data_IF_748409493605
#
_entry.id   IF_748409493605
#
_cell.length_a   1.000
_cell.length_b   1.000
_cell.length_c   1.000
_cell.angle_alpha   90.00
_cell.angle_beta   90.00
_cell.angle_gamma   90.00
#
_symmetry.space_group_name_H-M   'P 1'
#
loop_
_entity.id
_entity.type
_entity.pdbx_description
1 polymer ?
#
# COMPACT_ATOMS: atom_id res chain seq x y z
N UNK A 1 -6.33 -19.38 -9.09
CA UNK A 1 -5.69 -18.91 -7.93
C UNK A 1 -6.09 -17.51 -7.41
N UNK A 2 -6.27 -16.39 -6.82
CA UNK A 2 -6.23 -15.80 -5.53
C UNK A 2 -5.40 -15.23 -4.86
N UNK A 3 -4.49 -14.34 -5.08
CA UNK A 3 -3.18 -14.29 -3.96
C UNK A 3 -3.06 -13.03 -3.91
N UNK A 4 -2.58 -12.84 -2.43
CA UNK A 4 -2.45 -11.20 -1.80
C UNK A 4 -1.31 -11.45 -1.09
N UNK A 5 -0.31 -10.68 -1.43
CA UNK A 5 1.12 -10.42 -1.46
C UNK A 5 1.68 -9.34 -0.59
N UNK A 6 1.51 -9.00 1.21
CA UNK A 6 2.06 -7.81 1.41
C UNK A 6 3.68 -7.35 1.63
N UNK A 7 4.38 -7.06 1.14
CA UNK A 7 5.74 -6.13 1.11
C UNK A 7 5.83 -5.72 2.08
N UNK A 8 6.91 -5.88 2.56
CA UNK A 8 7.36 -5.24 3.79
C UNK A 8 8.46 -3.83 3.36
N UNK A 9 8.41 -2.70 3.51
CA UNK A 9 9.26 -1.39 3.05
C UNK A 9 10.57 -1.87 3.36
N UNK A 10 11.51 -2.42 4.25
CA UNK A 10 12.66 -2.95 3.98
C UNK A 10 12.95 -3.63 2.74
N UNK A 11 12.38 -4.15 2.13
CA UNK A 11 12.67 -4.83 0.96
C UNK A 11 12.61 -3.94 -0.51
N UNK A 12 12.25 -2.97 0.05
CA UNK A 12 12.17 -1.80 -1.35
C UNK A 12 13.37 -0.59 -1.12
N UNK A 13 14.13 -0.58 -0.50
CA UNK A 13 14.49 0.37 -0.04
C UNK A 13 15.85 0.89 -0.67
N UNK A 14 16.61 -0.38 -1.18
CA UNK A 14 17.65 -0.74 -2.41
C UNK A 14 17.64 -1.16 -3.71
N UNK A 15 17.60 -0.57 -4.48
CA UNK A 15 17.71 -0.82 -5.81
C UNK A 15 17.28 -2.13 -6.32
N UNK A 16 18.64 -3.02 -5.88
CA UNK A 16 18.97 -4.26 -6.90
C UNK A 16 18.16 -5.04 -5.75
N UNK A 17 17.59 -5.14 -4.57
CA UNK A 17 16.91 -6.14 -3.66
C UNK A 17 15.54 -6.00 -4.30
N UNK A 18 14.72 -4.67 -4.63
CA UNK A 18 13.80 -4.05 -5.02
C UNK A 18 13.76 -4.86 -6.56
N UNK A 19 15.07 -5.24 -7.40
CA UNK A 19 14.47 -5.56 -8.81
C UNK A 19 14.63 -7.06 -8.54
N UNK A 20 15.08 -7.90 -7.71
CA UNK A 20 15.43 -9.29 -7.49
C UNK A 20 14.17 -9.58 -7.05
N UNK A 21 13.54 -8.70 -5.90
CA UNK A 21 12.01 -9.56 -5.31
C UNK A 21 10.98 -8.97 -6.29
N UNK A 22 10.88 -8.21 -6.73
CA UNK A 22 10.03 -7.83 -8.18
C UNK A 22 9.84 -9.22 -9.27
N UNK A 23 11.31 -9.44 -9.91
CA UNK A 23 11.36 -10.22 -10.54
C UNK A 23 11.04 -11.52 -10.31
N UNK A 24 11.40 -11.78 -8.94
CA UNK A 24 11.17 -13.51 -8.43
C UNK A 24 9.56 -13.60 -8.31
N UNK A 25 8.67 -12.54 -7.60
CA UNK A 25 7.36 -12.18 -7.21
C UNK A 25 6.54 -12.46 -8.84
N UNK A 26 7.21 -11.48 -10.07
CA UNK A 26 6.09 -11.67 -11.10
C UNK A 26 6.24 -12.98 -12.05
N UNK A 27 7.92 -13.31 -11.78
CA UNK A 27 7.42 -14.75 -12.47
C UNK A 27 6.82 -16.29 -11.51
N UNK A 28 6.78 -15.96 -10.12
CA UNK A 28 6.01 -16.99 -9.33
C UNK A 28 4.43 -16.68 -9.49
N UNK A 29 3.79 -15.74 -9.72
CA UNK A 29 2.83 -15.19 -9.54
C UNK A 29 1.83 -15.44 -11.16
N UNK A 30 2.72 -16.25 -12.27
CA UNK A 30 2.24 -16.07 -13.65
C UNK A 30 0.75 -17.30 -13.20
N UNK A 31 -0.31 -16.23 -14.19
CA UNK A 31 -1.62 -17.34 -14.23
C UNK A 31 -2.36 -17.12 -12.97
N UNK A 32 -1.84 -16.34 -12.02
CA UNK A 32 -2.83 -16.10 -10.97
C UNK A 32 -3.32 -15.03 -10.83
N UNK A 33 -4.45 -14.64 -9.77
CA UNK A 33 -4.82 -13.00 -9.46
C UNK A 33 -4.28 -12.76 -8.65
N UNK A 34 -3.50 -11.55 -8.95
CA UNK A 34 -2.88 -11.72 -8.17
C UNK A 34 -2.53 -10.02 -7.21
N UNK A 35 -2.42 -9.67 -6.02
CA UNK A 35 -2.38 -8.15 -5.54
C UNK A 35 -1.28 -7.74 -4.46
N UNK A 36 -0.95 -7.09 -4.92
CA UNK A 36 0.70 -6.17 -4.50
C UNK A 36 -0.11 -5.23 -3.13
N UNK A 37 0.49 -5.52 -1.89
CA UNK A 37 0.10 -4.47 -0.67
C UNK A 37 1.48 -4.24 -0.61
N UNK A 38 1.87 -2.69 -0.34
CA UNK A 38 3.26 -2.56 0.43
C UNK A 38 3.18 -1.11 1.31
N UNK A 39 3.82 -0.94 2.30
CA UNK A 39 4.16 0.38 3.34
C UNK A 39 5.11 0.91 2.46
N UNK A 40 6.18 1.73 3.72
CA UNK A 40 7.06 2.46 3.01
C UNK A 40 7.38 3.12 4.69
N UNK A 41 7.45 2.66 5.39
CA UNK A 41 7.75 3.37 6.98
C UNK A 41 9.12 3.47 6.84
N UNK A 42 10.22 2.86 6.42
CA UNK A 42 11.43 3.31 6.46
C UNK A 42 11.66 4.74 5.38
N UNK A 43 11.42 5.06 4.58
CA UNK A 43 11.06 6.68 3.49
C UNK A 43 10.81 6.91 3.80
N UNK A 44 9.31 6.56 4.81
CA UNK A 44 8.57 7.95 5.27
C UNK A 44 9.34 8.60 6.86
N UNK A 45 9.95 7.46 7.55
CA UNK A 45 11.29 8.22 8.71
C UNK A 45 12.01 9.04 7.76
N UNK A 46 12.57 8.85 7.12
CA UNK A 46 13.68 9.38 6.14
C UNK A 46 13.11 10.78 5.37
N UNK A 47 12.21 10.58 4.77
CA UNK A 47 11.43 11.93 4.17
C UNK A 47 11.25 12.53 5.36
N UNK A 48 10.40 12.45 6.44
CA UNK A 48 10.23 13.39 7.60
C UNK A 48 11.11 14.03 8.06
N UNK A 49 12.51 13.18 8.29
CA UNK A 49 13.62 13.42 9.08
C UNK A 49 14.09 14.54 8.14
N UNK A 50 14.61 14.88 7.37
CA UNK A 50 14.89 15.22 5.93
C UNK A 50 14.28 16.98 6.11
N UNK A 51 12.95 16.49 6.56
CA UNK A 51 11.97 18.14 6.61
C UNK A 51 12.23 18.38 8.26
N UNK A 52 13.11 18.01 9.09
CA UNK A 52 13.01 18.58 10.79
C UNK A 52 11.36 17.83 11.06
N UNK A 53 11.08 17.23 10.62
CA UNK A 53 9.78 16.77 11.37
C UNK A 53 9.85 15.27 11.59
N UNK A 54 9.26 15.34 13.33
CA UNK A 54 10.42 14.24 14.58
C UNK A 54 8.57 12.76 14.38
N UNK A 55 9.48 11.74 13.62
CA UNK A 55 8.71 10.66 13.91
C UNK A 55 7.90 10.02 15.07
N UNK A 56 6.61 10.21 15.48
CA UNK A 56 6.99 9.69 16.79
C UNK A 56 5.87 8.16 16.64
N UNK A 57 5.73 7.82 17.67
CA UNK A 57 4.65 5.93 17.61
C UNK A 57 4.19 5.91 18.97
N UNK A 58 3.11 5.50 18.77
CA UNK A 58 2.52 4.69 19.96
C UNK A 58 1.93 3.66 19.51
N UNK A 59 1.96 2.56 20.29
CA UNK A 59 1.57 1.06 20.26
C UNK A 59 1.68 0.42 18.55
N UNK A 60 3.36 0.79 18.16
CA UNK A 60 3.53 0.46 17.27
C UNK A 60 2.94 1.18 15.56
N UNK A 61 2.25 2.35 15.74
CA UNK A 61 1.67 3.18 14.77
C UNK A 61 2.30 4.35 14.90
N UNK A 62 2.07 4.99 13.57
CA UNK A 62 2.88 6.65 13.88
C UNK A 62 1.84 7.71 13.24
N UNK A 63 2.28 8.45 14.63
CA UNK A 63 1.32 9.38 15.00
C UNK A 63 1.00 10.15 13.59
N UNK A 64 -0.47 10.09 13.08
CA UNK A 64 0.14 10.93 11.37
C UNK A 64 -0.94 12.25 11.71
N UNK A 65 0.08 13.56 11.62
CA UNK A 65 -0.64 14.93 11.63
C UNK A 65 -0.81 15.31 10.61
N UNK A 66 -1.38 16.27 10.17
CA UNK A 66 -1.68 16.91 8.84
C UNK A 66 -0.23 17.09 7.84
N UNK A 67 0.30 17.19 8.20
CA UNK A 67 2.54 16.60 7.63
C UNK A 67 2.77 15.87 7.51
N UNK A 68 2.43 14.63 8.28
CA UNK A 68 2.60 13.60 8.04
C UNK A 68 1.62 12.68 7.10
N UNK A 69 0.25 13.29 7.21
CA UNK A 69 -0.18 12.47 5.86
C UNK A 69 0.09 12.91 4.43
N UNK A 70 0.48 14.05 4.38
CA UNK A 70 1.27 15.12 3.10
C UNK A 70 2.38 14.04 2.90
N UNK A 71 3.53 13.62 3.73
CA UNK A 71 4.33 12.56 3.62
C UNK A 71 3.87 11.09 3.05
N UNK A 72 2.47 10.47 4.00
CA UNK A 72 2.13 9.75 3.19
C UNK A 72 1.44 9.34 1.99
N UNK A 73 0.84 10.44 1.24
CA UNK A 73 0.38 10.42 -0.23
C UNK A 73 1.59 10.63 -0.96
N UNK A 74 2.92 11.62 -0.94
CA UNK A 74 4.40 11.48 -1.29
C UNK A 74 4.97 10.55 -1.25
N UNK A 75 5.07 9.76 -0.54
CA UNK A 75 6.25 8.45 0.10
C UNK A 75 5.22 7.51 -0.59
N UNK A 76 4.40 7.15 0.00
CA UNK A 76 3.70 5.68 0.02
C UNK A 76 2.82 5.69 -1.44
N UNK A 77 2.02 6.18 -1.72
CA UNK A 77 1.17 6.67 -3.23
C UNK A 77 1.87 7.11 -4.50
N UNK A 78 2.56 7.99 -4.06
CA UNK A 78 4.01 8.47 -4.81
C UNK A 78 5.27 7.64 -5.01
N UNK A 79 6.45 7.92 -4.42
CA UNK A 79 7.76 7.45 -4.93
C UNK A 79 7.93 5.79 -4.39
N UNK A 80 6.74 5.48 -3.55
CA UNK A 80 7.34 3.82 -3.04
C UNK A 80 6.84 3.14 -4.23
N UNK A 81 5.56 3.61 -4.01
CA UNK A 81 4.44 3.12 -4.88
C UNK A 81 4.54 2.66 -6.34
N UNK A 82 5.02 3.69 -7.07
CA UNK A 82 5.72 3.94 -8.46
C UNK A 82 6.93 3.84 -8.52
N UNK A 83 7.97 3.62 -7.54
CA UNK A 83 9.24 2.42 -7.78
C UNK A 83 8.98 0.81 -7.97
N UNK A 84 7.86 0.75 -7.38
CA UNK A 84 7.59 -0.73 -7.31
C UNK A 84 6.96 -1.11 -8.78
N UNK A 85 5.50 -0.54 -9.02
CA UNK A 85 5.37 -0.47 -10.18
C UNK A 85 6.05 -0.34 -11.16
N UNK A 86 7.39 0.43 -11.25
CA UNK A 86 8.33 0.90 -12.32
C UNK A 86 9.06 -0.66 -12.64
N UNK A 87 9.29 -1.12 -11.27
CA UNK A 87 10.05 -2.38 -10.97
C UNK A 87 9.62 -3.83 -11.43
N UNK A 88 7.95 -4.12 -11.29
CA UNK A 88 7.09 -4.90 -11.81
C UNK A 88 7.16 -4.77 -13.12
N UNK A 89 7.01 -3.25 -14.03
CA UNK A 89 7.26 -3.21 -15.78
C UNK A 89 8.02 -3.98 -16.40
N UNK A 90 9.70 -3.44 -15.78
CA UNK A 90 10.27 -4.36 -16.05
C UNK A 90 10.96 -5.59 -16.32
N UNK A 91 10.02 -6.22 -14.72
CA UNK A 91 9.71 -7.50 -15.05
C UNK A 91 9.07 -8.24 -15.49
N UNK A 92 8.41 -7.18 -16.31
CA UNK A 92 7.48 -7.98 -17.80
C UNK A 92 5.92 -8.23 -17.53
N UNK A 93 5.84 -8.08 -15.84
CA UNK A 93 4.15 -7.46 -15.32
C UNK A 93 3.54 -6.33 -15.98
N UNK A 94 2.15 -6.26 -16.13
CA UNK A 94 1.06 -5.18 -16.32
C UNK A 94 1.01 -4.40 -15.38
N UNK A 95 1.74 -4.31 -14.93
CA UNK A 95 1.13 -3.41 -12.90
C UNK A 95 0.93 -2.00 -12.77
N UNK A 96 -0.03 -1.96 -12.29
CA UNK A 96 -0.67 -0.80 -11.87
C UNK A 96 -0.74 -0.43 -10.24
N UNK A 97 -0.75 1.00 -10.26
CA UNK A 97 -0.16 1.56 -8.96
C UNK A 97 -1.63 1.80 -8.34
N UNK A 98 -1.88 1.74 -7.47
CA UNK A 98 -3.41 2.20 -6.60
C UNK A 98 -2.86 2.29 -5.14
N UNK A 99 -4.05 3.10 -4.36
CA UNK A 99 -4.25 3.21 -2.83
C UNK A 99 -5.47 2.87 -2.73
N UNK A 100 -5.60 2.56 -1.13
CA UNK A 100 -7.23 2.59 -0.41
C UNK A 100 -7.89 3.21 -1.44
N UNK A 101 -7.29 4.41 -1.63
CA UNK A 101 -8.66 5.79 -1.72
C UNK A 101 -9.16 5.27 -3.07
N UNK A 102 -8.15 5.10 -4.44
CA UNK A 102 -8.79 5.03 -5.87
C UNK A 102 -9.85 4.01 -5.85
N UNK A 103 -11.00 4.88 -6.33
CA UNK A 103 -12.23 4.24 -6.13
C UNK A 103 -12.73 3.62 -4.77
N UNK A 104 -12.58 4.07 -3.43
CA UNK A 104 -13.21 3.85 -2.36
C UNK A 104 -12.98 2.38 -2.30
N UNK A 105 -11.41 2.12 -2.97
CA UNK A 105 -10.74 0.43 -2.56
C UNK A 105 -11.18 -0.19 -1.36
N UNK A 106 -10.56 0.53 0.07
CA UNK A 106 -10.46 0.66 1.41
C UNK A 106 -11.16 2.02 2.32
N UNK A 107 -12.13 1.84 2.51
CA UNK A 107 -12.75 2.61 3.68
C UNK A 107 -12.36 2.63 4.67
N UNK A 108 -11.85 3.38 5.64
CA UNK A 108 -11.42 3.56 6.55
C UNK A 108 -11.85 4.66 7.54
N UNK A 109 -11.67 4.75 8.88
CA UNK A 109 -12.34 5.33 10.03
C UNK A 109 -11.17 5.71 11.01
N UNK A 110 -11.04 7.25 11.44
CA UNK A 110 -10.22 7.31 12.68
C UNK A 110 -10.12 6.60 13.14
N UNK A 111 -9.06 5.77 14.11
CA UNK A 111 -8.92 4.57 15.06
C UNK A 111 -8.82 5.59 16.25
N UNK A 112 -8.13 6.34 16.57
CA UNK A 112 -8.14 7.11 17.77
C UNK A 112 -7.58 8.70 17.75
N UNK A 113 -8.54 9.41 18.44
CA UNK A 113 -8.02 10.90 18.39
C UNK A 113 -7.02 10.98 18.73
N UNK A 114 -6.09 10.18 19.78
CA UNK A 114 -4.92 10.57 20.18
C UNK A 114 -3.48 10.67 19.37
N UNK A 115 -3.52 9.32 17.95
CA UNK A 115 -3.10 9.09 17.03
C UNK A 115 -3.00 9.82 15.73
N UNK A 116 -3.79 10.88 15.76
CA UNK A 116 -4.66 11.52 14.47
C UNK A 116 -5.24 11.09 13.32
N UNK A 117 -4.20 11.07 12.51
CA UNK A 117 -5.23 10.66 10.91
C UNK A 117 -4.54 8.96 10.80
N UNK A 118 -4.30 8.03 11.65
CA UNK A 118 -4.20 6.34 11.86
C UNK A 118 -5.64 5.98 11.18
N UNK A 119 -6.13 5.08 10.10
CA UNK A 119 -6.76 5.01 9.78
C UNK A 119 -7.08 3.27 9.96
N UNK A 120 -8.48 2.77 10.50
CA UNK A 120 -8.76 1.24 10.74
C UNK A 120 -9.81 0.93 9.42
N UNK A 121 -9.67 -0.03 8.82
CA UNK A 121 -10.31 -0.25 7.39
C UNK A 121 -12.19 -0.45 8.07
N UNK A 122 -12.66 -0.12 7.49
CA UNK A 122 -14.08 -0.59 7.95
C UNK A 122 -14.73 -1.12 6.70
N UNK A 123 -14.21 -0.74 5.62
CA UNK A 123 -15.18 -1.48 4.36
C UNK A 123 -13.81 -1.83 3.20
N UNK A 124 -14.06 -2.28 2.33
CA UNK A 124 -13.46 -2.64 0.89
C UNK A 124 -14.31 -2.80 -0.29
N UNK A 125 -13.77 -2.31 -0.85
CA UNK A 125 -14.59 -2.24 -2.47
C UNK A 125 -13.57 -2.51 -3.44
N UNK A 126 -14.19 -4.04 -3.91
CA UNK A 126 -12.85 -5.12 -5.09
C UNK A 126 -13.09 -5.00 -6.16
N UNK A 127 -14.47 -4.24 -6.95
CA UNK A 127 -14.58 -4.81 -7.75
C UNK A 127 -13.28 -4.44 -8.93
N UNK A 128 -12.68 -3.42 -8.48
CA UNK A 128 -11.50 -2.44 -9.51
C UNK A 128 -10.16 -3.63 -9.25
N UNK A 129 -10.36 -4.26 -8.38
CA UNK A 129 -9.11 -5.11 -8.28
C UNK A 129 -9.53 -6.38 -9.12
N UNK A 130 -10.94 -6.95 -9.30
CA UNK A 130 -11.16 -8.35 -10.10
C UNK A 130 -11.56 -7.64 -11.65
N UNK A 131 -11.76 -6.62 -11.91
CA UNK A 131 -11.47 -6.12 -13.02
C UNK A 131 -9.87 -6.00 -13.79
N UNK A 132 -9.12 -5.37 -12.82
CA UNK A 132 -7.46 -5.68 -13.15
C UNK A 132 -7.18 -7.03 -13.23
N UNK A 133 -7.08 -7.76 -12.08
CA UNK A 133 -6.89 -9.26 -12.53
C UNK A 133 -7.54 -10.27 -13.58
N UNK A 134 -8.72 -9.56 -13.67
CA UNK A 134 -9.57 -10.64 -14.55
C UNK A 134 -8.65 -10.37 -16.36
N UNK A 135 -8.75 -9.28 -16.22
CA UNK A 135 -7.80 -8.61 -17.52
C UNK A 135 -6.03 -8.81 -17.67
N UNK A 136 -5.44 -9.45 -16.51
CA UNK A 136 -4.28 -9.93 -16.64
C UNK A 136 -3.39 -8.45 -16.03
N UNK A 137 -3.72 -7.62 -15.06
CA UNK A 137 -2.72 -6.11 -14.68
C UNK A 137 -2.70 -7.10 -13.25
N UNK A 138 -1.48 -6.80 -12.77
CA UNK A 138 -0.88 -6.65 -11.67
C UNK A 138 -1.42 -5.37 -10.73
N UNK A 139 -2.44 -5.22 -9.81
CA UNK A 139 -2.43 -4.06 -8.74
C UNK A 139 -1.25 -3.99 -7.58
N UNK A 140 -0.77 -3.13 -7.51
CA UNK A 140 -0.20 -3.09 -6.28
C UNK A 140 -0.44 -1.46 -5.39
N UNK A 141 -0.99 -1.50 -4.55
CA UNK A 141 -1.78 -0.89 -3.62
C UNK A 141 -0.91 -0.63 -2.43
N UNK A 142 -0.92 0.63 -2.47
CA UNK A 142 -0.07 1.71 -1.24
C UNK A 142 -1.40 1.47 -0.04
N UNK A 143 -0.75 1.46 1.63
CA UNK A 143 -1.05 1.62 2.13
C UNK A 143 -1.45 2.75 2.98
N UNK A 144 -2.26 3.41 2.27
CA UNK A 144 -2.93 5.12 2.14
C UNK A 144 -4.85 4.34 1.90
N UNK A 145 -5.58 4.95 2.90
CA UNK A 145 -7.45 4.75 2.66
C UNK A 145 -7.81 6.24 2.70
N UNK A 146 -8.97 6.27 2.67
CA UNK A 146 -9.63 7.36 2.87
C UNK A 146 -11.48 6.92 3.28
N UNK A 147 -12.16 8.53 3.70
CA UNK A 147 -13.47 8.01 3.85
C UNK A 147 -14.60 8.23 2.75
N UNK A 148 -16.00 8.18 3.03
CA UNK A 148 -16.46 9.33 2.45
C UNK A 148 -16.60 10.83 2.37
N UNK A 149 -15.72 10.71 3.56
CA UNK A 149 -15.99 12.43 3.76
C UNK A 149 -14.55 13.63 2.85
N UNK A 150 -13.64 12.10 2.11
CA UNK A 150 -12.33 12.60 1.82
C UNK A 150 -11.53 12.85 2.28
N UNK A 151 -11.74 12.68 3.78
CA UNK A 151 -10.35 12.49 4.82
C UNK A 151 -9.56 11.31 4.20
N UNK A 152 -7.98 11.26 4.52
CA UNK A 152 -6.95 10.34 4.62
C UNK A 152 -6.24 9.69 5.15
N UNK A 153 -6.22 8.31 5.10
CA UNK A 153 -5.84 7.79 6.60
C UNK A 153 -4.38 6.84 6.16
N UNK A 154 -3.43 6.85 7.46
CA UNK A 154 -2.56 6.28 7.32
C UNK A 154 -2.63 4.56 7.76
N UNK A 155 -2.94 3.77 7.29
CA UNK A 155 -3.30 2.28 7.19
C UNK A 155 -2.33 1.07 7.81
N UNK A 156 -2.06 0.67 8.58
CA UNK A 156 -1.25 -0.11 9.28
C UNK A 156 -1.03 -1.31 8.16
N UNK A 157 0.10 -1.98 7.45
CA UNK A 157 0.00 -2.33 6.55
C UNK A 157 -0.56 -3.89 6.40
N UNK A 158 -0.33 -4.57 7.38
CA UNK A 158 -0.84 -5.80 8.11
C UNK A 158 -2.25 -5.68 8.11
N UNK A 159 -3.20 -4.50 8.53
CA UNK A 159 -4.51 -4.37 8.33
C UNK A 159 -4.77 -4.04 6.88
N UNK A 160 -4.14 -3.40 6.30
CA UNK A 160 -4.57 -3.24 5.08
C UNK A 160 -4.63 -4.32 3.92
N UNK A 161 -3.59 -5.18 4.39
CA UNK A 161 -3.61 -6.36 3.71
C UNK A 161 -4.74 -7.28 3.97
N UNK A 162 -4.98 -7.40 5.02
CA UNK A 162 -5.90 -8.37 5.88
C UNK A 162 -7.54 -7.71 4.85
N UNK A 163 -7.50 -6.39 5.03
CA UNK A 163 -8.83 -6.25 4.57
C UNK A 163 -8.82 -6.46 2.61
N UNK A 164 -7.93 -5.80 1.99
CA UNK A 164 -8.18 -5.81 0.80
C UNK A 164 -7.79 -7.78 0.50
N UNK A 165 -7.44 -8.44 1.11
CA UNK A 165 -6.73 -9.91 1.06
C UNK A 165 -8.99 -10.39 1.25
N UNK A 166 -9.59 -10.36 2.19
CA UNK A 166 -10.70 -10.51 2.85
C UNK A 166 -11.87 -10.11 1.49
N UNK A 167 -11.63 -8.86 0.94
CA UNK A 167 -12.49 -8.18 0.15
C UNK A 167 -12.30 -8.62 -1.26
N UNK A 168 -11.11 -9.33 -1.11
CA UNK A 168 -10.90 -9.78 -2.75
C UNK A 168 -11.19 -11.26 -2.53
N UNK A 169 -11.46 -11.77 -1.57
CA UNK A 169 -12.00 -13.66 -1.36
C UNK A 169 -10.36 -14.04 -2.04
N UNK A 170 -9.30 -13.63 -1.49
CA UNK A 170 -7.65 -14.03 -1.96
C UNK A 170 -7.99 -15.64 -1.36
N UNK A 171 -7.17 -16.36 -1.69
CA UNK A 171 -7.27 -17.65 -1.28
C UNK A 171 -5.97 -18.16 -0.51
N UNK A 172 -5.11 -17.24 -0.61
CA UNK A 172 -3.78 -17.51 -0.01
C UNK A 172 -2.92 -15.58 0.29
#
# INVERSE_FOLDING_TARGET
MKLLIKLGGTLLDEPDSRERITREIAASVRGHQTVIVHGGGKQMTRFLNDRGIQSRFVDGLRVTTPEVVDALLKVFAGSVNHGLVSAFVAAGARAVGLSGIDDGLIEAEQLREDLGAVGKPVGSRTELLHLLTAHGFLPVVACVAGDRQGNVYNVNADQMAVACATGFGADR
#
